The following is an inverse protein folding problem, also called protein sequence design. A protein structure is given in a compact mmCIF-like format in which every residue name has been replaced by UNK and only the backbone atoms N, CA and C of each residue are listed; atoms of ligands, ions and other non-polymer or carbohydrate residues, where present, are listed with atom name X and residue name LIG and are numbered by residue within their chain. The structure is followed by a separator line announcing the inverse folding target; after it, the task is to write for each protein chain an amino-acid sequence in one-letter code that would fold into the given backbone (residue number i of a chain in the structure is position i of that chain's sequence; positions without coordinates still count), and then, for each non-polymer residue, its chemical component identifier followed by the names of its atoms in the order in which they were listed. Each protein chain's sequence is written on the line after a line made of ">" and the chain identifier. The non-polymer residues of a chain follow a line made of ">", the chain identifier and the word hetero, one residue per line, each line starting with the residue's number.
data_IF_242580507869
#
_entry.id   IF_242580507869
#
_cell.length_a   1.000
_cell.length_b   1.000
_cell.length_c   1.000
_cell.angle_alpha   90.00
_cell.angle_beta   90.00
_cell.angle_gamma   90.00
#
_symmetry.space_group_name_H-M   'P 1'
#
loop_
_entity.id
_entity.type
_entity.pdbx_description
1 polymer ?
#
# COMPACT_ATOMS: atom_id res chain seq x y z
N UNK A 1 6.18 7.47 18.93
CA UNK A 1 7.32 7.22 19.95
C UNK A 1 7.29 5.90 20.15
N UNK A 2 8.61 5.10 20.51
CA UNK A 2 8.46 3.60 21.47
C UNK A 2 9.83 3.50 22.20
N UNK A 3 9.56 2.85 23.01
CA UNK A 3 11.21 2.46 23.53
C UNK A 3 11.15 0.80 23.61
N UNK A 4 12.36 0.21 22.82
CA UNK A 4 12.51 -1.13 22.76
C UNK A 4 13.38 -1.76 24.11
N UNK A 5 13.42 -2.54 24.17
CA UNK A 5 14.14 -3.46 25.54
C UNK A 5 15.74 -3.55 24.94
N UNK A 6 16.02 -3.81 23.97
CA UNK A 6 17.52 -3.64 23.04
C UNK A 6 17.53 -4.03 21.48
N UNK A 7 18.25 -3.90 21.00
CA UNK A 7 19.04 -3.60 19.70
C UNK A 7 18.73 -4.64 18.99
N UNK A 8 18.11 -5.71 19.20
CA UNK A 8 18.34 -7.19 18.38
C UNK A 8 16.91 -7.11 17.33
N UNK A 9 15.55 -6.23 18.17
CA UNK A 9 14.99 -6.15 16.65
C UNK A 9 15.13 -5.02 15.60
N UNK A 10 15.64 -3.78 16.28
CA UNK A 10 15.63 -2.92 14.93
C UNK A 10 17.21 -3.80 14.38
N UNK A 11 17.93 -4.16 14.89
CA UNK A 11 18.83 -4.87 13.98
C UNK A 11 18.15 -5.83 12.72
N UNK A 12 17.37 -6.64 13.30
CA UNK A 12 16.18 -7.17 12.59
C UNK A 12 16.07 -6.46 11.25
N UNK A 13 15.09 -5.42 11.61
CA UNK A 13 14.26 -4.76 10.94
C UNK A 13 15.25 -4.17 9.95
N UNK A 14 16.28 -3.82 10.23
CA UNK A 14 17.14 -2.99 9.21
C UNK A 14 18.63 -3.63 8.54
N UNK A 15 18.02 -4.94 8.99
CA UNK A 15 18.95 -6.02 8.39
C UNK A 15 17.81 -6.91 7.22
N UNK A 16 16.43 -7.20 7.37
CA UNK A 16 15.65 -6.84 6.36
C UNK A 16 15.00 -5.83 5.40
N UNK A 17 14.80 -4.56 6.21
CA UNK A 17 15.26 -3.33 4.85
C UNK A 17 16.53 -3.58 4.15
N UNK A 18 17.41 -3.95 3.96
CA UNK A 18 18.22 -3.55 2.95
C UNK A 18 18.22 -4.86 2.35
N UNK A 19 18.52 -6.13 3.21
CA UNK A 19 18.47 -7.38 2.25
C UNK A 19 17.41 -7.63 0.75
N UNK A 20 15.94 -7.35 1.63
CA UNK A 20 14.77 -6.83 0.45
C UNK A 20 15.43 -6.29 -0.99
N UNK A 21 16.72 -4.99 -0.46
CA UNK A 21 16.82 -4.51 -2.03
C UNK A 21 18.03 -5.25 -2.79
N UNK A 22 18.08 -5.99 -2.27
CA UNK A 22 19.76 -7.37 -3.14
C UNK A 22 18.65 -8.08 -3.96
N UNK A 23 19.37 -7.72 -5.37
CA UNK A 23 18.79 -8.91 -6.03
C UNK A 23 18.89 -10.13 -6.07
N UNK A 24 17.41 -11.21 -6.08
CA UNK A 24 17.55 -12.48 -5.93
C UNK A 24 17.24 -12.98 -4.60
N UNK A 25 17.48 -11.52 -3.61
CA UNK A 25 16.80 -12.36 -2.21
C UNK A 25 14.98 -12.77 -1.59
N UNK A 26 14.68 -12.07 -2.83
CA UNK A 26 12.90 -11.87 -2.86
C UNK A 26 12.55 -13.05 -3.46
N UNK A 27 11.93 -13.55 -3.83
CA UNK A 27 11.42 -14.87 -4.65
C UNK A 27 10.26 -14.27 -6.39
N UNK A 28 10.07 -12.87 -6.18
CA UNK A 28 9.40 -12.29 -6.57
C UNK A 28 9.80 -10.64 -6.71
N UNK A 29 10.23 -10.38 -7.65
CA UNK A 29 11.32 -8.99 -8.21
C UNK A 29 9.85 -7.83 -8.43
N UNK A 30 9.03 -8.31 -8.78
CA UNK A 30 7.44 -7.91 -9.64
C UNK A 30 6.61 -7.05 -8.22
N UNK A 31 6.97 -7.76 -6.89
CA UNK A 31 6.46 -7.73 -6.04
C UNK A 31 6.74 -5.82 -5.19
N UNK A 32 8.36 -5.94 -5.30
CA UNK A 32 8.76 -4.86 -4.90
C UNK A 32 8.52 -3.35 -5.57
N UNK A 33 8.12 -3.57 -7.18
CA UNK A 33 7.40 -2.54 -7.33
C UNK A 33 6.22 -1.73 -7.49
N UNK A 34 5.60 -2.67 -6.55
CA UNK A 34 3.92 -2.21 -5.80
C UNK A 34 4.28 -1.77 -4.96
N UNK A 35 5.26 -2.01 -3.54
CA UNK A 35 5.75 -1.71 -2.77
C UNK A 35 5.06 -0.10 -1.91
N UNK A 36 5.27 -0.08 -0.83
CA UNK A 36 5.24 1.51 -0.59
C UNK A 36 6.70 2.29 -1.00
N UNK A 37 6.35 3.62 -1.35
CA UNK A 37 7.64 4.08 -1.95
C UNK A 37 8.32 3.87 -2.58
N UNK A 38 8.45 2.70 -3.68
CA UNK A 38 8.87 2.26 -4.85
C UNK A 38 8.23 3.10 -5.96
N UNK A 39 7.11 3.80 -5.94
CA UNK A 39 6.07 4.34 -6.83
C UNK A 39 6.16 5.38 -6.39
N UNK A 40 6.51 5.80 -5.02
CA UNK A 40 6.32 7.33 -4.62
C UNK A 40 4.81 7.51 -3.69
N UNK A 41 4.18 6.60 -3.93
CA UNK A 41 2.80 6.71 -2.89
C UNK A 41 3.42 4.87 -2.19
N UNK A 42 2.31 4.91 -1.26
CA UNK A 42 2.12 4.15 0.37
C UNK A 42 1.31 3.26 -0.67
N UNK A 43 2.02 1.64 -0.42
CA UNK A 43 0.77 0.31 -0.59
C UNK A 43 -0.39 0.55 -0.23
N UNK A 44 -1.32 -0.07 -1.22
CA UNK A 44 -2.78 -0.45 -1.06
C UNK A 44 -3.22 -1.41 0.35
N UNK A 45 -4.29 -1.61 0.91
CA UNK A 45 -4.46 -2.79 2.03
C UNK A 45 -4.93 -4.13 1.59
N UNK A 46 -3.59 -5.02 2.00
CA UNK A 46 -3.36 -6.45 1.76
C UNK A 46 -4.43 -7.44 2.49
N UNK A 47 -5.25 -8.02 1.68
CA UNK A 47 -6.11 -9.29 2.61
C UNK A 47 -6.01 -9.98 2.87
N UNK A 48 -6.35 -11.11 3.93
CA UNK A 48 -6.16 -12.30 3.83
C UNK A 48 -7.20 -13.07 3.85
N UNK A 49 -7.21 -14.48 4.49
CA UNK A 49 -7.88 -15.62 4.76
C UNK A 49 -8.58 -15.37 5.58
N UNK A 50 -9.87 -15.99 6.27
CA UNK A 50 -11.01 -15.87 5.19
C UNK A 50 -11.15 -15.05 5.01
N UNK A 51 -12.68 -14.55 3.77
CA UNK A 51 -13.17 -12.95 3.10
C UNK A 51 -13.79 -12.62 4.20
N UNK A 52 -14.40 -13.11 5.05
CA UNK A 52 -15.24 -12.73 5.77
C UNK A 52 -15.01 -12.80 7.18
N UNK A 53 -14.75 -11.67 7.82
CA UNK A 53 -13.65 -11.45 9.22
C UNK A 53 -15.08 -10.23 10.46
N UNK A 54 -14.67 -10.44 11.32
CA UNK A 54 -15.35 -9.94 12.06
C UNK A 54 -14.67 -8.12 12.32
N UNK A 55 -13.56 -8.17 12.02
CA UNK A 55 -12.88 -7.11 11.68
C UNK A 55 -13.31 -6.29 10.78
N UNK A 56 -14.01 -6.73 9.66
CA UNK A 56 -13.89 -6.44 8.19
C UNK A 56 -13.82 -7.85 7.49
N UNK A 57 -14.82 -7.15 5.93
CA UNK A 57 -14.82 -7.78 4.63
C UNK A 57 -13.45 -7.67 3.53
N UNK A 58 -13.44 -8.82 3.29
CA UNK A 58 -12.68 -8.00 2.08
C UNK A 58 -13.55 -7.41 0.88
N UNK A 59 -12.89 -6.73 0.43
CA UNK A 59 -13.84 -5.55 -0.44
C UNK A 59 -14.09 -6.33 -2.14
N UNK A 60 -15.09 -6.14 -2.18
CA UNK A 60 -15.80 -6.83 -3.68
C UNK A 60 -14.89 -6.74 -4.93
N UNK A 61 -14.38 -5.64 -5.13
CA UNK A 61 -13.81 -4.98 -6.14
C UNK A 61 -12.49 -6.19 -6.13
N UNK A 62 -11.79 -7.05 -5.16
CA UNK A 62 -10.64 -7.87 -4.89
C UNK A 62 -11.59 -9.34 -5.09
N UNK A 63 -12.77 -9.39 -4.87
CA UNK A 63 -13.47 -10.78 -5.17
C UNK A 63 -13.75 -10.62 -6.66
N UNK A 64 -14.05 -9.96 -7.56
CA UNK A 64 -14.77 -9.66 -8.76
C UNK A 64 -13.85 -10.72 -9.81
N UNK A 65 -12.66 -10.62 -9.60
CA UNK A 65 -11.51 -11.33 -10.35
C UNK A 65 -11.83 -10.86 -11.92
N UNK A 66 -12.22 -9.72 -12.04
CA UNK A 66 -11.86 -8.20 -13.03
C UNK A 66 -10.60 -7.44 -12.92
N UNK A 67 -9.17 -7.90 -13.36
CA UNK A 67 -8.18 -7.22 -13.05
C UNK A 67 -7.97 -5.93 -13.24
N UNK A 68 -8.79 -5.08 -13.93
CA UNK A 68 -9.16 -3.91 -14.54
C UNK A 68 -9.34 -2.94 -13.02
N UNK A 69 -10.82 -3.80 -12.83
CA UNK A 69 -11.48 -3.41 -11.59
C UNK A 69 -10.58 -3.36 -10.07
N UNK A 70 -9.70 -4.52 -10.01
CA UNK A 70 -8.62 -4.48 -8.95
C UNK A 70 -7.91 -3.51 -8.69
N UNK A 71 -7.07 -3.30 -10.38
CA UNK A 71 -6.01 -2.68 -10.15
C UNK A 71 -6.67 -0.83 -9.96
N UNK A 72 -7.74 -0.37 -10.04
CA UNK A 72 -8.42 0.72 -10.20
C UNK A 72 -8.68 1.20 -8.94
N UNK A 73 -9.19 -0.43 -7.63
CA UNK A 73 -9.42 0.00 -6.78
C UNK A 73 -8.24 0.14 -5.73
N UNK A 74 -7.23 -0.80 -6.30
CA UNK A 74 -5.64 -0.45 -5.57
C UNK A 74 -5.00 1.07 -5.87
N UNK A 75 -5.21 1.32 -6.81
CA UNK A 75 -4.37 2.66 -7.48
C UNK A 75 -5.57 3.66 -6.24
N UNK A 76 -6.49 3.68 -6.47
CA UNK A 76 -7.91 5.19 -5.41
C UNK A 76 -7.15 4.49 -4.07
N UNK A 77 -6.93 3.38 -3.33
CA UNK A 77 -6.21 2.85 -1.91
C UNK A 77 -5.01 3.87 -1.78
N UNK A 78 -3.72 3.66 -2.24
CA UNK A 78 -2.85 4.44 -2.64
C UNK A 78 -2.53 5.60 -2.65
N UNK A 79 -3.71 6.37 -3.15
CA UNK A 79 -3.45 7.76 -3.51
C UNK A 79 -4.24 8.08 -2.00
N UNK A 80 -5.59 7.52 -1.91
CA UNK A 80 -5.88 8.24 -0.45
C UNK A 80 -5.18 7.98 1.11
N UNK A 81 -5.05 6.81 1.06
CA UNK A 81 -3.91 6.81 1.74
C UNK A 81 -2.35 7.23 1.94
N UNK A 82 -2.12 7.42 1.09
CA UNK A 82 -0.93 8.32 0.59
C UNK A 82 -1.50 9.96 1.46
N UNK A 83 -2.56 10.53 0.97
CA UNK A 83 -2.43 11.78 0.91
C UNK A 83 -3.23 11.74 2.96
N UNK A 84 -3.85 10.63 3.06
CA UNK A 84 -4.53 10.83 4.68
C UNK A 84 -2.78 10.41 5.59
N UNK A 85 -2.09 10.07 4.94
CA UNK A 85 -0.99 9.13 6.18
C UNK A 85 0.42 10.57 6.03
N UNK A 86 0.90 10.78 4.18
CA UNK A 86 2.33 10.83 4.17
C UNK A 86 1.89 11.99 2.90
N UNK A 87 1.21 13.06 3.13
CA UNK A 87 0.87 14.31 2.23
C UNK A 87 2.29 15.06 1.44
N UNK A 88 3.49 14.82 2.52
CA UNK A 88 4.55 15.08 1.59
C UNK A 88 5.20 14.03 0.83
N UNK A 89 4.72 13.05 0.62
CA UNK A 89 4.85 12.03 -0.72
C UNK A 89 4.05 12.45 -1.57
N UNK A 90 2.78 12.57 -1.51
CA UNK A 90 1.58 13.08 -2.93
C UNK A 90 2.15 14.66 -3.20
N UNK A 91 2.96 15.12 -2.05
CA UNK A 91 2.84 16.80 -3.06
C UNK A 91 4.17 16.70 -3.75
N UNK A 92 5.16 15.79 -4.24
CA UNK A 92 5.90 15.24 -4.89
C UNK A 92 5.55 14.69 -6.30
N UNK A 93 4.79 14.29 -6.45
CA UNK A 93 3.68 13.53 -7.50
C UNK A 93 3.10 14.73 -8.48
N UNK A 94 2.79 14.32 -9.45
CA UNK A 94 2.24 14.87 -10.34
C UNK A 94 1.03 14.05 -11.18
N UNK A 95 0.05 14.42 -10.37
CA UNK A 95 -1.26 13.55 -10.39
C UNK A 95 -2.12 13.87 -11.85
N UNK A 96 -2.61 12.93 -12.67
CA UNK A 96 -3.54 12.99 -13.82
C UNK A 96 -4.49 13.06 -13.45
N UNK A 97 -5.77 13.59 -14.25
CA UNK A 97 -7.09 13.87 -13.78
C UNK A 97 -7.53 12.51 -13.55
N UNK A 98 -7.59 11.62 -13.75
CA UNK A 98 -7.59 10.23 -13.79
C UNK A 98 -7.52 9.79 -12.42
N UNK A 99 -6.48 10.50 -11.50
CA UNK A 99 -5.87 9.99 -10.59
C UNK A 99 -6.32 10.92 -9.55
N UNK A 100 -6.66 12.03 -9.95
CA UNK A 100 -7.46 12.89 -8.86
C UNK A 100 -8.87 12.71 -8.73
N UNK A 101 -9.33 11.98 -9.69
CA UNK A 101 -10.99 11.56 -9.72
C UNK A 101 -10.89 10.46 -8.80
N UNK A 102 -10.05 9.41 -8.75
CA UNK A 102 -9.68 8.28 -7.88
C UNK A 102 -9.53 8.78 -6.39
N UNK A 103 -8.97 9.90 -6.57
CA UNK A 103 -8.86 10.57 -4.83
C UNK A 103 -9.91 11.16 -4.48
N UNK A 104 -10.78 12.17 -5.15
CA UNK A 104 -12.24 12.55 -4.64
C UNK A 104 -12.56 11.30 -4.15
N UNK A 105 -12.98 10.13 -4.87
CA UNK A 105 -13.42 9.35 -4.50
C UNK A 105 -13.56 8.68 -3.31
N UNK A 106 -12.40 8.64 -3.16
CA UNK A 106 -11.89 7.87 -1.78
C UNK A 106 -12.19 8.38 -0.79
N UNK A 107 -12.17 9.68 -0.73
CA UNK A 107 -12.31 10.97 0.45
C UNK A 107 -14.37 10.63 0.27
N UNK A 108 -14.99 10.64 -0.50
CA UNK A 108 -16.79 10.56 -0.65
C UNK A 108 -17.00 9.33 0.00
N UNK A 109 -16.31 8.44 -0.45
CA UNK A 109 -16.73 7.10 0.06
C UNK A 109 -16.74 7.23 1.81
N UNK A 110 -15.92 8.03 2.18
CA UNK A 110 -15.40 8.11 4.06
C UNK A 110 -16.39 8.74 4.85
N UNK A 111 -17.26 9.83 4.31
CA UNK A 111 -18.36 10.45 4.67
C UNK A 111 -19.70 9.61 5.14
#
# INVERSE_FOLDING_TARGET
>A
DYVLSGGELPALVVFDAIARNIEGVLGDDASLEQESFSGGLLEYPQYTRPEKMKLGDVPKELLSGNHAVIEQWRKKQMLGITASRRKDLLEKIKLSPEEKALLEEFFDELE
#
